data_IF_503358195797
#
_entry.id   IF_503358195797
#
_cell.length_a   1.000
_cell.length_b   1.000
_cell.length_c   1.000
_cell.angle_alpha   90.00
_cell.angle_beta   90.00
_cell.angle_gamma   90.00
#
_symmetry.space_group_name_H-M   'P 1'
#
loop_
_entity.id
_entity.type
_entity.pdbx_description
1 polymer ?
#
# COMPACT_ATOMS: atom_id res chain seq x y z
N UNK A 1 1.67 52.47 -22.71
CA UNK A 1 2.73 51.98 -22.24
C UNK A 1 1.85 51.30 -20.66
N UNK A 2 0.77 52.16 -20.40
CA UNK A 2 0.48 52.06 -18.65
C UNK A 2 -0.61 50.60 -18.96
N UNK A 3 -1.31 50.51 -20.51
CA UNK A 3 -2.13 49.24 -21.05
C UNK A 3 -1.12 48.58 -20.65
N UNK A 4 -0.14 48.12 -21.09
CA UNK A 4 0.49 46.63 -20.77
C UNK A 4 1.02 46.24 -19.31
N UNK A 5 1.41 47.25 -18.25
CA UNK A 5 0.92 47.24 -17.50
C UNK A 5 -0.38 46.56 -16.58
N UNK A 6 -1.63 46.92 -17.01
CA UNK A 6 -2.78 46.73 -16.62
C UNK A 6 -2.54 45.17 -17.12
N UNK A 7 -2.30 45.27 -18.26
CA UNK A 7 -2.71 43.84 -18.37
C UNK A 7 -1.78 42.45 -17.50
N UNK A 8 -0.98 42.98 -17.41
CA UNK A 8 0.38 41.50 -16.73
C UNK A 8 0.01 41.56 -15.18
N UNK A 9 -0.67 42.81 -14.67
CA UNK A 9 -1.29 42.96 -13.40
C UNK A 9 -2.64 41.91 -12.97
N UNK A 10 -3.40 42.11 -14.39
CA UNK A 10 -4.79 41.32 -14.26
C UNK A 10 -4.57 39.90 -14.77
N UNK A 11 -3.09 40.00 -15.38
CA UNK A 11 -3.63 38.17 -15.19
C UNK A 11 -2.50 37.86 -14.38
N UNK A 12 -1.50 38.38 -13.50
CA UNK A 12 -1.30 37.76 -12.22
C UNK A 12 -2.23 37.64 -11.47
N UNK A 13 -2.83 38.52 -11.01
CA UNK A 13 -4.19 38.43 -10.08
C UNK A 13 -5.41 37.08 -10.55
N UNK A 14 -5.38 37.06 -11.71
CA UNK A 14 -6.04 35.48 -12.21
C UNK A 14 -5.05 34.69 -12.14
N UNK A 15 -4.40 33.98 -12.23
CA UNK A 15 -3.12 33.02 -12.09
C UNK A 15 -3.19 32.62 -10.39
N UNK A 16 -3.38 33.92 -9.69
CA UNK A 16 -2.72 33.56 -8.52
C UNK A 16 -4.24 33.02 -7.50
N UNK A 17 -5.22 33.00 -8.03
CA UNK A 17 -6.48 32.25 -7.81
C UNK A 17 -6.68 31.01 -7.75
N UNK A 18 -5.86 30.36 -8.98
CA UNK A 18 -5.81 28.85 -9.21
C UNK A 18 -4.37 27.82 -8.97
N UNK A 19 -4.54 27.64 -7.78
CA UNK A 19 -3.48 26.47 -7.01
C UNK A 19 -2.75 27.02 -5.49
N UNK A 20 -3.72 26.64 -4.76
CA UNK A 20 -3.06 25.54 -3.43
C UNK A 20 -3.57 24.46 -4.03
N UNK A 21 -2.70 23.95 -5.05
CA UNK A 21 -2.71 22.54 -5.16
C UNK A 21 -2.02 21.58 -4.02
N UNK A 22 -2.97 21.69 -2.88
CA UNK A 22 -2.78 20.44 -1.90
C UNK A 22 -2.34 19.60 -2.95
N UNK A 23 -1.09 19.36 -3.08
CA UNK A 23 -0.59 17.97 -3.00
C UNK A 23 -0.44 16.84 -2.32
N UNK A 24 -1.58 16.49 -2.19
CA UNK A 24 -1.97 15.56 -1.53
C UNK A 24 -1.46 13.85 -2.31
N UNK A 25 0.05 14.02 -2.49
CA UNK A 25 0.33 12.83 -2.54
C UNK A 25 0.14 11.90 -0.83
N UNK A 26 -0.78 11.01 -1.05
CA UNK A 26 -1.01 10.18 -0.44
C UNK A 26 0.36 9.53 0.14
N UNK A 27 1.56 10.23 1.09
CA UNK A 27 2.03 9.42 2.16
C UNK A 27 0.88 8.70 2.51
N UNK A 28 0.83 7.14 1.92
CA UNK A 28 0.70 6.19 2.97
C UNK A 28 1.79 6.15 3.87
N UNK A 29 1.70 6.59 4.78
CA UNK A 29 2.87 6.69 6.29
C UNK A 29 3.06 5.40 6.39
N UNK A 30 4.05 4.85 6.19
CA UNK A 30 4.35 3.37 6.71
C UNK A 30 3.55 2.75 7.93
N UNK A 31 2.68 2.19 7.96
CA UNK A 31 1.69 1.91 8.90
C UNK A 31 2.87 0.80 9.74
N UNK A 32 3.66 0.77 11.15
CA UNK A 32 4.11 0.05 11.80
C UNK A 32 3.81 -1.35 11.51
N UNK A 33 4.67 -2.22 11.22
CA UNK A 33 4.07 -3.14 10.66
C UNK A 33 3.93 -4.39 11.96
N UNK A 34 3.39 -3.94 12.69
CA UNK A 34 2.50 -4.87 13.76
C UNK A 34 3.17 -6.70 13.56
N UNK A 35 3.78 -6.71 14.33
CA UNK A 35 3.52 -8.73 14.13
C UNK A 35 2.54 -9.22 14.46
N UNK A 36 2.09 -10.24 13.35
CA UNK A 36 0.71 -11.03 12.99
C UNK A 36 0.83 -11.54 13.67
N UNK A 37 0.24 -12.41 14.78
CA UNK A 37 0.46 -13.18 15.54
C UNK A 37 -1.37 -14.35 15.10
N UNK A 38 -0.57 -15.35 14.53
CA UNK A 38 -1.67 -16.80 13.95
C UNK A 38 -1.71 -17.53 15.20
N UNK A 39 -2.83 -18.42 15.37
CA UNK A 39 -3.09 -19.59 16.10
C UNK A 39 -2.14 -20.54 16.26
N UNK A 40 -2.13 -21.54 17.03
CA UNK A 40 -1.25 -22.52 17.18
C UNK A 40 -1.74 -23.98 16.45
N UNK A 41 -2.90 -23.97 15.35
CA UNK A 41 -3.48 -24.33 14.59
C UNK A 41 -2.11 -25.36 13.84
N UNK A 42 -2.79 -26.94 13.42
CA UNK A 42 -1.74 -27.38 13.04
C UNK A 42 -2.70 -28.25 11.80
N UNK A 43 -2.25 -28.86 10.42
CA UNK A 43 -2.87 -29.23 9.49
C UNK A 43 -1.77 -30.26 8.84
N UNK A 44 -2.33 -31.64 9.45
CA UNK A 44 -2.05 -32.97 8.48
C UNK A 44 -1.75 -32.53 7.22
N UNK A 45 -0.86 -33.06 6.14
CA UNK A 45 -0.44 -32.97 4.89
C UNK A 45 -0.81 -34.29 4.54
N UNK A 46 -0.21 -34.96 3.45
CA UNK A 46 -0.37 -36.42 2.68
C UNK A 46 0.39 -36.98 2.87
N UNK A 47 1.53 -36.53 2.59
CA UNK A 47 3.21 -37.01 3.34
C UNK A 47 3.14 -37.56 4.95
N UNK A 48 1.97 -37.40 5.61
CA UNK A 48 2.30 -37.39 7.24
C UNK A 48 2.30 -35.98 8.06
N UNK A 49 3.25 -35.14 7.43
CA UNK A 49 4.04 -34.34 8.27
C UNK A 49 3.03 -32.74 8.91
N UNK A 50 3.48 -32.21 9.23
CA UNK A 50 2.07 -31.27 9.71
C UNK A 50 2.82 -29.68 9.71
N UNK A 51 1.71 -28.81 8.99
CA UNK A 51 1.84 -27.04 8.90
C UNK A 51 1.45 -26.51 9.61
N UNK A 52 1.61 -25.01 10.20
CA UNK A 52 0.89 -24.59 11.00
C UNK A 52 0.38 -23.29 9.47
N UNK A 53 -0.07 -22.00 10.61
CA UNK A 53 -0.44 -20.79 10.16
C UNK A 53 0.55 -20.05 9.54
N UNK A 54 0.82 -19.07 8.59
CA UNK A 54 1.59 -18.33 8.44
C UNK A 54 0.95 -16.86 8.03
N UNK A 55 0.94 -15.97 8.66
CA UNK A 55 0.56 -14.33 8.57
C UNK A 55 1.24 -13.83 7.21
N UNK A 56 -0.28 -12.75 7.04
CA UNK A 56 -0.30 -11.95 7.58
C UNK A 56 -2.03 -12.63 6.89
N UNK A 57 -1.71 -13.29 6.44
CA UNK A 57 -3.60 -13.85 6.34
C UNK A 57 -4.22 -14.97 7.50
N UNK A 58 -3.01 -15.69 8.20
CA UNK A 58 -3.33 -16.74 9.04
C UNK A 58 -3.56 -18.19 8.88
N UNK A 59 -3.00 -18.37 6.87
CA UNK A 59 -3.59 -19.60 6.25
C UNK A 59 -2.54 -20.64 6.32
N UNK A 60 -2.99 -22.09 6.14
CA UNK A 60 -1.80 -23.13 6.69
C UNK A 60 -0.80 -22.83 5.21
N UNK A 61 0.32 -23.14 5.84
CA UNK A 61 1.44 -23.36 4.77
C UNK A 61 1.23 -23.91 3.82
N UNK A 62 1.88 -24.18 2.93
CA UNK A 62 1.78 -25.19 1.69
C UNK A 62 2.36 -26.68 2.20
N UNK A 63 1.63 -27.44 1.71
CA UNK A 63 2.67 -29.28 2.04
C UNK A 63 3.77 -29.36 1.47
N UNK A 64 4.71 -29.91 2.41
CA UNK A 64 6.35 -29.75 1.57
C UNK A 64 5.91 -30.98 0.57
N UNK A 65 6.55 -31.08 -0.50
CA UNK A 65 6.37 -32.09 -1.76
C UNK A 65 5.50 -31.72 -2.46
N UNK A 66 4.67 -30.42 -2.36
CA UNK A 66 3.35 -30.39 -3.65
C UNK A 66 3.81 -29.80 -5.04
N UNK A 67 4.77 -30.42 -5.46
CA UNK A 67 5.66 -30.19 -6.67
C UNK A 67 6.59 -31.52 -7.05
N UNK A 68 6.02 -32.42 -6.56
CA UNK A 68 7.17 -33.44 -6.08
C UNK A 68 6.75 -35.17 -6.37
N UNK A 69 5.12 -35.09 -6.66
CA UNK A 69 3.80 -35.46 -6.65
C UNK A 69 3.37 -36.26 -8.10
N UNK A 70 4.58 -35.70 -9.45
CA UNK A 70 4.09 -36.07 -10.60
C UNK A 70 5.19 -36.97 -11.28
#
# INVERSE_FOLDING_TARGET
>A
MNKLLLTIIVSVLLTAAVGAEDKKEGEEKPKPVEPVFCTMDAKMCPDGSFVGRIPPDCKFAPCPGAGKDR
#
